data_IF_348213955002
#
_entry.id   IF_348213955002
#
_cell.length_a   1.000
_cell.length_b   1.000
_cell.length_c   1.000
_cell.angle_alpha   90.00
_cell.angle_beta   90.00
_cell.angle_gamma   90.00
#
_symmetry.space_group_name_H-M   'P 1'
#
loop_
_entity.id
_entity.type
_entity.pdbx_description
1 polymer ?
#
# COMPACT_ATOMS: atom_id res chain seq x y z
N UNK A 1 4.11 27.73 17.93
CA UNK A 1 4.32 26.18 17.88
C UNK A 1 3.22 26.39 16.66
N UNK A 2 2.18 27.02 16.26
CA UNK A 2 1.00 26.62 14.88
C UNK A 2 2.07 27.06 14.01
N UNK A 3 2.53 28.52 14.15
CA UNK A 3 2.98 29.80 13.55
C UNK A 3 4.13 28.80 12.95
N UNK A 4 4.98 28.24 13.72
CA UNK A 4 6.35 28.15 13.11
C UNK A 4 6.32 26.74 12.29
N UNK A 5 4.65 25.80 12.50
CA UNK A 5 4.42 24.75 11.43
C UNK A 5 4.11 25.17 10.34
N UNK A 6 3.00 25.94 10.31
CA UNK A 6 2.62 26.93 9.26
C UNK A 6 3.86 27.22 8.49
N UNK A 7 4.50 27.85 9.03
CA UNK A 7 6.06 28.75 8.21
C UNK A 7 6.63 27.60 7.44
N UNK A 8 6.79 26.72 8.16
CA UNK A 8 7.57 25.51 7.39
C UNK A 8 6.92 24.81 6.09
N UNK A 9 5.53 24.39 6.14
CA UNK A 9 4.75 24.09 5.39
C UNK A 9 4.72 24.98 4.32
N UNK A 10 4.99 25.88 4.75
CA UNK A 10 4.31 26.83 3.05
C UNK A 10 5.44 27.12 2.67
N UNK A 11 7.05 27.02 2.94
CA UNK A 11 8.01 27.42 2.84
C UNK A 11 8.48 25.86 1.49
N UNK A 12 7.83 24.64 2.60
CA UNK A 12 8.21 23.60 1.29
C UNK A 12 7.54 23.34 0.26
N UNK A 13 6.03 23.58 0.37
CA UNK A 13 5.02 23.92 -0.42
C UNK A 13 5.69 25.37 -1.40
N UNK A 14 5.99 26.05 -1.60
CA UNK A 14 6.36 26.60 -2.21
C UNK A 14 7.72 26.74 -3.01
N UNK A 15 8.73 25.96 -2.30
CA UNK A 15 9.82 25.09 -2.89
C UNK A 15 9.75 24.18 -4.13
N UNK A 16 8.37 23.74 -3.48
CA UNK A 16 8.09 22.19 -3.91
C UNK A 16 7.13 23.04 -5.62
N UNK A 17 6.06 24.24 -5.43
CA UNK A 17 5.59 25.11 -6.72
C UNK A 17 6.50 25.44 -7.56
N UNK A 18 7.50 25.92 -7.08
CA UNK A 18 8.31 26.16 -7.79
C UNK A 18 9.42 25.80 -8.79
N UNK A 19 9.24 24.15 -8.37
CA UNK A 19 9.77 23.33 -9.55
C UNK A 19 9.27 22.49 -10.65
N UNK A 20 9.85 21.85 -11.07
CA UNK A 20 9.62 20.17 -12.76
C UNK A 20 9.06 18.82 -12.06
N UNK A 21 9.08 18.76 -11.02
CA UNK A 21 9.05 17.89 -10.65
C UNK A 21 7.51 17.82 -10.38
N UNK A 22 6.75 15.82 -10.73
CA UNK A 22 5.80 16.02 -11.19
C UNK A 22 4.73 15.50 -9.76
N UNK A 23 5.62 14.91 -8.44
CA UNK A 23 5.49 14.51 -7.48
C UNK A 23 5.99 15.07 -6.10
N UNK A 24 5.69 15.52 -5.33
CA UNK A 24 6.97 16.12 -3.78
C UNK A 24 7.65 14.41 -3.09
N UNK A 25 8.79 14.62 -3.12
CA UNK A 25 9.26 13.12 -1.80
C UNK A 25 8.36 12.72 -1.06
N UNK A 26 8.04 13.32 -0.32
CA UNK A 26 6.93 12.30 0.62
C UNK A 26 6.14 11.42 -0.48
N UNK A 27 4.79 12.07 -0.90
CA UNK A 27 4.20 11.03 -2.18
C UNK A 27 5.11 10.37 -2.98
N UNK A 28 6.43 10.70 -3.38
CA UNK A 28 7.49 10.06 -4.13
C UNK A 28 7.39 8.33 -3.79
N UNK A 29 7.43 8.58 -1.82
CA UNK A 29 7.88 7.38 -1.13
C UNK A 29 6.36 6.90 -1.05
N UNK A 30 5.40 7.52 -1.17
CA UNK A 30 3.97 6.76 -0.46
C UNK A 30 3.17 5.99 -2.35
N UNK A 31 4.03 6.38 -3.32
CA UNK A 31 2.94 6.00 -4.38
C UNK A 31 4.14 4.87 -4.71
N UNK A 32 4.82 4.48 -4.71
CA UNK A 32 6.58 3.13 -4.92
C UNK A 32 5.49 2.14 -4.83
N UNK A 33 4.64 1.57 -3.49
CA UNK A 33 4.22 0.51 -3.55
C UNK A 33 2.61 0.45 -4.10
N UNK A 34 1.96 0.77 -4.29
CA UNK A 34 0.68 1.25 -5.09
C UNK A 34 0.85 0.98 -6.72
N UNK A 35 1.63 1.43 -6.69
CA UNK A 35 2.65 1.15 -8.35
C UNK A 35 2.69 -0.33 -8.70
N UNK A 36 4.00 -0.68 -7.29
CA UNK A 36 4.60 -1.93 -8.02
C UNK A 36 3.62 -3.27 -7.69
N UNK A 37 2.05 -2.66 -7.48
CA UNK A 37 0.97 -3.54 -7.06
C UNK A 37 -0.12 -3.67 -8.32
N UNK A 38 0.01 -2.25 -9.24
CA UNK A 38 -0.99 -2.19 -10.03
C UNK A 38 -0.63 -2.84 -11.71
N UNK A 39 -1.49 -3.05 -12.19
CA UNK A 39 -0.93 -3.06 -13.37
C UNK A 39 -1.00 -2.44 -14.17
N UNK A 40 0.74 -2.31 -14.98
CA UNK A 40 1.08 -1.73 -16.38
C UNK A 40 2.43 -0.91 -15.53
N UNK A 41 2.35 -0.13 -16.55
CA UNK A 41 3.84 0.79 -16.20
C UNK A 41 3.38 2.27 -15.70
N UNK A 42 4.17 3.13 -14.91
CA UNK A 42 4.16 4.39 -14.64
C UNK A 42 5.68 5.15 -14.68
N UNK A 43 5.56 6.27 -14.53
CA UNK A 43 6.73 7.05 -14.64
C UNK A 43 6.71 8.28 -14.08
N UNK A 44 7.08 8.84 -13.09
CA UNK A 44 6.92 10.11 -12.19
C UNK A 44 8.53 10.39 -12.06
N UNK A 45 8.19 12.18 -11.94
CA UNK A 45 9.40 12.96 -11.38
C UNK A 45 9.15 13.52 -9.98
N UNK A 46 10.69 13.09 -9.03
CA UNK A 46 10.46 13.37 -7.93
C UNK A 46 11.02 14.79 -7.42
N UNK A 47 11.30 15.96 -6.95
CA UNK A 47 11.73 17.04 -6.34
C UNK A 47 13.24 16.60 -6.01
N UNK A 48 12.69 15.81 -4.98
CA UNK A 48 14.00 15.53 -3.93
C UNK A 48 14.07 13.55 -3.65
N UNK A 49 14.82 12.93 -4.46
CA UNK A 49 15.23 11.04 -4.14
C UNK A 49 15.33 11.20 -2.57
N UNK A 50 14.56 10.41 -1.73
CA UNK A 50 15.07 10.46 -0.20
C UNK A 50 15.48 8.81 -0.26
N UNK A 51 16.37 8.57 1.00
CA UNK A 51 16.78 7.27 1.29
C UNK A 51 15.78 6.16 1.53
N UNK A 52 14.34 6.66 1.77
CA UNK A 52 13.30 5.82 2.13
C UNK A 52 12.71 5.62 0.35
N UNK A 53 13.09 6.15 -0.12
CA UNK A 53 12.36 5.70 -1.62
C UNK A 53 12.85 4.63 -2.13
N UNK A 54 14.56 5.13 -2.13
CA UNK A 54 15.80 3.85 -2.68
C UNK A 54 15.54 2.48 -1.73
N UNK A 55 15.56 2.80 -0.66
CA UNK A 55 15.37 1.18 0.67
C UNK A 55 14.08 0.83 0.19
N UNK A 56 12.90 0.93 -0.44
CA UNK A 56 11.74 0.94 -0.33
C UNK A 56 11.47 0.04 -1.88
N UNK A 57 11.96 0.83 -3.04
CA UNK A 57 12.22 0.39 -3.95
C UNK A 57 13.20 -0.93 -3.76
N UNK A 58 14.04 -0.95 -3.25
CA UNK A 58 14.84 -2.76 -3.02
C UNK A 58 14.18 -3.26 -2.44
N UNK A 59 13.10 -3.17 -0.92
CA UNK A 59 12.86 -3.91 -0.65
C UNK A 59 11.64 -4.28 -1.43
N UNK A 60 10.74 -4.09 -2.29
CA UNK A 60 9.82 -4.43 -3.66
C UNK A 60 10.40 -5.26 -4.38
N UNK A 61 11.46 -4.80 -5.24
CA UNK A 61 12.37 -5.17 -6.29
C UNK A 61 12.73 -6.85 -5.32
N UNK A 62 12.68 -6.95 -4.31
CA UNK A 62 13.14 -8.43 -3.44
C UNK A 62 11.78 -9.20 -3.32
N UNK A 63 10.97 -8.81 -3.08
CA UNK A 63 9.86 -8.87 -2.59
C UNK A 63 7.98 -9.56 -3.51
N UNK A 64 8.61 -8.56 -4.56
CA UNK A 64 7.42 -8.77 -5.40
C UNK A 64 8.21 -8.90 -6.94
N UNK A 65 9.10 -9.17 -6.76
CA UNK A 65 10.00 -9.03 -8.31
C UNK A 65 9.27 -7.89 -9.26
N UNK A 66 8.88 -6.66 -8.95
CA UNK A 66 8.39 -6.16 -9.46
C UNK A 66 10.09 -4.92 -9.95
N UNK A 67 9.80 -4.51 -11.42
CA UNK A 67 10.88 -3.56 -11.79
C UNK A 67 10.84 -2.26 -11.72
N UNK A 68 11.74 -1.60 -10.85
CA UNK A 68 11.27 -0.28 -10.27
C UNK A 68 13.12 0.66 -10.77
N UNK A 69 13.19 1.08 -11.70
CA UNK A 69 14.39 1.99 -11.78
C UNK A 69 14.31 3.45 -11.52
N UNK A 70 15.15 3.56 -11.17
CA UNK A 70 15.89 5.26 -10.34
C UNK A 70 16.44 5.60 -11.01
N UNK A 71 16.45 7.10 -11.84
CA UNK A 71 17.70 7.62 -12.17
C UNK A 71 17.49 9.21 -11.56
N UNK A 72 18.70 9.42 -10.82
CA UNK A 72 19.38 10.96 -9.80
C UNK A 72 19.84 10.39 -8.94
N UNK A 73 20.56 11.30 -8.29
CA UNK A 73 21.06 11.44 -6.85
C UNK A 73 20.23 11.64 -5.58
N UNK A 74 21.25 10.89 -4.54
CA UNK A 74 19.95 11.41 -3.51
C UNK A 74 20.09 12.41 -2.72
N UNK A 75 19.32 13.16 -2.31
CA UNK A 75 18.33 14.30 -1.85
C UNK A 75 18.92 15.34 -3.49
N UNK A 76 18.43 15.18 -4.30
CA UNK A 76 18.34 15.99 -5.76
C UNK A 76 17.40 15.24 -6.76
N UNK A 77 16.51 15.88 -7.75
CA UNK A 77 15.62 15.55 -8.63
C UNK A 77 15.68 14.17 -9.04
N UNK A 78 14.95 13.08 -8.87
CA UNK A 78 14.82 12.38 -9.57
C UNK A 78 13.67 11.65 -10.42
N UNK A 79 14.13 10.52 -11.58
CA UNK A 79 12.84 10.12 -12.06
C UNK A 79 13.00 8.82 -12.08
N UNK A 80 11.30 7.94 -11.50
CA UNK A 80 11.37 7.01 -11.21
C UNK A 80 10.30 6.19 -12.32
N UNK A 81 10.34 5.02 -12.65
CA UNK A 81 9.91 4.22 -13.73
C UNK A 81 9.49 2.88 -12.63
N UNK A 82 7.99 2.47 -12.79
CA UNK A 82 7.94 1.36 -12.23
C UNK A 82 7.27 0.45 -13.04
N UNK A 83 7.17 -0.97 -13.04
CA UNK A 83 6.33 -2.03 -13.41
C UNK A 83 5.93 -3.01 -12.68
N UNK A 84 4.48 -2.74 -13.05
CA UNK A 84 3.56 -2.97 -11.66
C UNK A 84 3.36 -4.53 -11.84
N UNK A 85 3.23 -5.41 -10.80
CA UNK A 85 3.40 -7.16 -10.95
C UNK A 85 1.60 -7.40 -11.49
N UNK A 86 0.80 -6.01 -11.31
CA UNK A 86 -0.65 -6.65 -11.69
C UNK A 86 -1.22 -7.40 -10.23
N UNK A 87 -1.09 -7.47 -9.55
CA UNK A 87 -1.53 -8.11 -7.66
C UNK A 87 -3.17 -8.05 -8.36
N UNK A 88 -4.12 -9.40 -8.71
CA UNK A 88 -5.10 -9.60 -8.17
C UNK A 88 -5.63 -9.97 -7.07
N UNK A 89 -5.98 -8.79 -6.10
CA UNK A 89 -7.09 -9.31 -4.82
C UNK A 89 -7.94 -10.39 -4.91
N UNK A 90 -7.33 -12.11 -4.22
CA UNK A 90 -8.40 -13.21 -3.84
C UNK A 90 -9.71 -12.49 -3.96
N UNK A 91 -10.89 -12.61 -4.77
CA UNK A 91 -11.63 -12.58 -4.29
C UNK A 91 -12.75 -13.70 -3.92
N UNK A 92 -12.63 -14.61 -3.88
CA UNK A 92 -12.72 -15.86 -3.15
C UNK A 92 -12.93 -16.34 -1.78
N UNK A 93 -12.67 -15.30 -1.72
CA UNK A 93 -12.63 -15.07 0.47
C UNK A 93 -14.49 -14.46 0.63
N UNK A 94 -15.00 -13.84 -0.45
CA UNK A 94 -16.24 -13.08 0.02
C UNK A 94 -17.24 -14.24 -0.15
N UNK A 95 -16.84 -15.03 -1.34
CA UNK A 95 -18.26 -15.85 -1.73
C UNK A 95 -18.35 -16.99 -0.61
N UNK A 96 -17.69 -17.47 0.58
CA UNK A 96 -17.90 -18.88 1.46
C UNK A 96 -18.18 -17.94 2.78
N UNK A 97 -18.70 -16.35 2.75
CA UNK A 97 -19.07 -15.84 4.23
C UNK A 97 -19.84 -15.86 4.34
N UNK A 98 -20.67 -16.72 5.11
CA UNK A 98 -22.20 -16.83 5.35
C UNK A 98 -22.61 -15.47 5.44
N UNK A 99 -24.08 -15.22 5.03
CA UNK A 99 -24.42 -14.15 4.98
C UNK A 99 -25.24 -13.73 6.59
N UNK A 100 -25.18 -12.28 6.57
CA UNK A 100 -25.96 -12.12 7.96
C UNK A 100 -26.93 -12.83 8.20
N UNK A 101 -27.83 -12.87 7.37
CA UNK A 101 -29.24 -13.78 7.38
C UNK A 101 -28.71 -15.46 7.74
N UNK A 102 -27.77 -15.82 7.28
CA UNK A 102 -27.65 -17.17 7.93
C UNK A 102 -27.00 -17.52 9.22
N UNK A 103 -26.07 -16.63 9.44
CA UNK A 103 -25.66 -16.37 10.92
C UNK A 103 -26.79 -16.09 11.68
N UNK A 104 -27.94 -15.60 11.56
CA UNK A 104 -28.84 -14.95 12.34
C UNK A 104 -30.03 -16.15 12.50
N UNK A 105 -30.14 -16.78 11.02
CA UNK A 105 -30.83 -18.48 11.11
C UNK A 105 -30.52 -19.91 11.52
N UNK A 106 -28.65 -19.45 11.69
CA UNK A 106 -28.34 -20.71 12.13
C UNK A 106 -29.39 -21.41 13.95
N UNK A 107 -29.74 -22.61 13.18
CA UNK A 107 -30.35 -23.07 14.38
C UNK A 107 -29.82 -24.41 14.40
N UNK A 108 -28.96 -24.50 15.79
CA UNK A 108 -27.77 -25.41 15.67
C UNK A 108 -28.99 -26.86 16.08
N UNK A 109 -28.91 -28.15 15.45
CA UNK A 109 -29.27 -29.39 15.42
C UNK A 109 -29.09 -29.90 16.87
N UNK A 110 -30.65 -29.99 17.57
CA UNK A 110 -31.10 -30.55 18.96
C UNK A 110 -29.77 -31.65 18.98
N UNK A 111 -28.75 -31.74 19.82
CA UNK A 111 -28.23 -32.83 20.11
C UNK A 111 -29.23 -33.69 20.47
N UNK A 112 -29.43 -35.07 20.08
CA UNK A 112 -29.70 -36.63 20.36
C UNK A 112 -29.38 -36.82 21.30
N UNK A 113 -30.84 -36.70 22.01
CA UNK A 113 -31.14 -37.03 23.71
C UNK A 113 -30.44 -38.84 23.86
N UNK A 114 -29.18 -39.05 24.22
CA UNK A 114 -29.03 -40.29 24.26
C UNK A 114 -28.84 -40.26 25.61
N UNK A 115 -29.53 -41.65 26.51
CA UNK A 115 -29.68 -41.29 28.00
C UNK A 115 -28.04 -41.88 28.40
N UNK A 116 -27.82 -41.19 29.03
CA UNK A 116 -27.10 -41.06 29.83
C UNK A 116 -26.62 -42.17 30.82
N UNK A 117 -25.86 -43.28 30.53
CA UNK A 117 -25.56 -44.55 31.36
C UNK A 117 -23.99 -44.14 32.16
N UNK A 118 -24.36 -43.83 33.32
CA UNK A 118 -23.57 -43.88 34.91
C UNK A 118 -23.09 -45.49 35.10
N UNK A 119 -21.70 -45.24 34.73
CA UNK A 119 -20.90 -46.27 35.41
C UNK A 119 -20.29 -46.24 36.90
N UNK A 120 -20.89 -46.93 37.22
CA UNK A 120 -20.03 -47.49 38.86
C UNK A 120 -18.89 -47.48 39.43
#
# INVERSE_FOLDING_TARGET
MSEQVAEAAVAETLAFVDNTAMVDRHLADQLLLPLALAHGHARFTTDHLTLHTVTNAELLRQWLDTKIDITGDLDGPAEIDVTGIGFAANRSLEATRPSVADLIYYRPARPSRHPAIYYV
#
